data_IF_382572876264
#
_entry.id   IF_382572876264
#
_cell.length_a   1.000
_cell.length_b   1.000
_cell.length_c   1.000
_cell.angle_alpha   90.00
_cell.angle_beta   90.00
_cell.angle_gamma   90.00
#
_symmetry.space_group_name_H-M   'P 1'
#
loop_
_entity.id
_entity.type
_entity.pdbx_description
1 polymer ?
2 non-polymer ?
3 non-polymer ?
4 water ?
#
# COMPACT_ATOMS: atom_id res chain seq x y z
N UNK A 1 -6.48 1.71 10.71
CA UNK A 1 -5.41 1.31 9.81
C UNK A 1 -5.94 0.88 8.45
N UNK A 2 -5.37 1.55 7.41
CA UNK A 2 -5.81 1.32 6.02
C UNK A 2 -4.72 0.43 5.25
N UNK A 3 -5.16 -0.38 4.26
CA UNK A 3 -4.21 -0.94 3.30
C UNK A 3 -4.46 -0.14 2.01
N UNK A 4 -3.40 0.17 1.38
CA UNK A 4 -3.52 0.92 0.14
C UNK A 4 -2.74 0.17 -0.95
N UNK A 5 -3.41 -0.21 -1.96
CA UNK A 5 -2.75 -0.95 -3.08
C UNK A 5 -3.53 -0.70 -4.41
N UNK A 6 -2.71 -1.13 -5.45
CA UNK A 6 -3.34 -1.15 -6.88
C UNK A 6 -3.14 -2.58 -7.36
N UNK A 7 -4.15 -3.14 -8.04
CA UNK A 7 -4.04 -4.55 -8.51
C UNK A 7 -4.80 -4.48 -9.89
N UNK A 8 -4.33 -5.46 -10.67
CA UNK A 8 -5.00 -5.79 -12.07
C UNK A 8 -6.22 -6.56 -11.53
N UNK A 9 -6.92 -6.98 -12.70
CA UNK A 9 -8.16 -7.75 -12.57
C UNK A 9 -8.14 -9.03 -11.90
N UNK A 10 -6.97 -9.72 -11.86
CA UNK A 10 -6.72 -11.06 -11.21
C UNK A 10 -6.06 -10.79 -9.85
N UNK A 11 -5.76 -9.55 -9.41
CA UNK A 11 -5.09 -9.40 -8.10
C UNK A 11 -3.57 -9.16 -8.06
N UNK A 12 -3.07 -9.18 -9.42
CA UNK A 12 -1.64 -9.03 -9.46
C UNK A 12 -1.12 -7.72 -8.94
N UNK A 13 -0.08 -7.54 -8.11
CA UNK A 13 0.46 -6.29 -7.66
C UNK A 13 1.93 -5.90 -8.00
N UNK A 14 2.65 -7.07 -8.43
CA UNK A 14 4.10 -6.74 -8.65
C UNK A 14 4.77 -7.73 -9.75
N UNK A 15 5.96 -7.33 -10.20
CA UNK A 15 6.65 -8.10 -11.16
C UNK A 15 8.11 -7.75 -10.96
N UNK A 16 9.00 -8.68 -10.60
CA UNK A 16 10.50 -8.58 -10.58
C UNK A 16 10.88 -7.51 -9.66
N UNK A 17 10.18 -7.24 -8.54
CA UNK A 17 10.52 -6.07 -7.56
C UNK A 17 10.03 -4.74 -7.98
N UNK A 18 9.17 -4.64 -9.02
CA UNK A 18 8.75 -3.33 -9.48
C UNK A 18 7.22 -3.52 -9.81
N UNK A 19 6.49 -2.54 -10.25
CA UNK A 19 5.13 -2.51 -10.61
C UNK A 19 5.20 -3.12 -12.04
N UNK A 20 3.84 -3.87 -12.07
CA UNK A 20 3.81 -4.55 -13.50
C UNK A 20 3.29 -3.59 -14.57
N UNK A 21 2.96 -2.31 -14.37
CA UNK A 21 2.34 -1.30 -15.21
C UNK A 21 3.10 0.00 -14.78
N UNK A 22 2.66 1.11 -15.45
CA UNK A 22 3.07 2.48 -15.18
C UNK A 22 1.77 3.26 -15.56
N UNK A 23 1.33 3.77 -14.34
CA UNK A 23 -0.03 4.43 -14.15
C UNK A 23 0.07 5.69 -13.09
N UNK A 24 0.52 6.75 -14.07
CA UNK A 24 0.71 8.01 -13.30
C UNK A 24 -0.54 8.41 -12.57
N UNK A 25 -1.74 8.44 -12.90
CA UNK A 25 -2.80 8.90 -12.16
C UNK A 25 -2.84 8.38 -10.67
N UNK A 26 -2.58 7.02 -10.78
CA UNK A 26 -2.62 6.20 -9.49
C UNK A 26 -1.56 6.61 -8.56
N UNK A 27 -0.33 6.94 -9.07
CA UNK A 27 0.79 7.46 -8.26
C UNK A 27 0.33 8.85 -7.73
N UNK A 28 -0.42 9.71 -8.43
CA UNK A 28 -0.68 11.01 -7.76
C UNK A 28 -1.77 10.52 -6.79
N UNK A 29 -2.65 9.58 -6.86
CA UNK A 29 -3.63 9.24 -5.82
C UNK A 29 -2.86 8.71 -4.58
N UNK A 30 -1.84 7.80 -4.83
CA UNK A 30 -0.97 7.30 -3.72
C UNK A 30 -0.46 8.43 -2.77
N UNK A 31 0.11 9.36 -3.58
CA UNK A 31 0.65 10.54 -2.80
C UNK A 31 -0.51 11.19 -2.01
N UNK A 32 -1.67 11.52 -2.57
CA UNK A 32 -2.84 12.14 -1.88
C UNK A 32 -3.18 11.45 -0.61
N UNK A 33 -3.11 10.02 -0.70
CA UNK A 33 -3.48 9.12 0.33
C UNK A 33 -2.40 8.97 1.33
N UNK A 34 -1.17 9.46 1.12
CA UNK A 34 -0.23 9.01 2.15
C UNK A 34 0.48 10.31 2.72
N UNK A 35 0.29 11.39 1.90
CA UNK A 35 0.94 12.62 2.50
C UNK A 35 0.37 12.92 3.94
N UNK A 36 1.32 13.31 4.84
CA UNK A 36 0.87 13.47 6.18
C UNK A 36 0.62 12.35 7.04
N UNK A 37 0.69 11.07 6.56
CA UNK A 37 0.27 9.96 7.43
C UNK A 37 1.48 9.21 7.78
N UNK A 38 1.41 8.12 8.51
CA UNK A 38 2.49 7.13 8.74
C UNK A 38 2.36 6.04 7.76
N UNK A 39 3.22 5.98 6.79
CA UNK A 39 3.22 5.19 5.69
C UNK A 39 4.08 3.88 5.92
N UNK A 40 3.67 2.64 6.06
CA UNK A 40 4.50 1.42 6.26
C UNK A 40 4.68 0.63 5.02
N UNK A 41 5.92 0.42 4.73
CA UNK A 41 6.28 -0.37 3.54
C UNK A 41 7.40 -1.36 3.94
N UNK A 42 7.39 -2.50 3.33
CA UNK A 42 8.41 -3.56 3.45
C UNK A 42 9.65 -3.01 2.77
N UNK A 43 10.84 -3.53 3.22
CA UNK A 43 12.14 -3.09 2.81
C UNK A 43 12.22 -3.11 1.21
N UNK A 44 11.76 -4.34 0.67
CA UNK A 44 11.91 -4.31 -0.83
C UNK A 44 11.14 -3.35 -1.57
N UNK A 45 9.89 -3.03 -1.20
CA UNK A 45 9.01 -1.94 -1.81
C UNK A 45 9.86 -0.64 -1.34
N UNK A 46 10.29 -0.36 -0.18
CA UNK A 46 10.96 0.90 -0.06
C UNK A 46 12.08 1.10 -1.03
N UNK A 47 13.04 0.13 -1.30
CA UNK A 47 14.21 0.22 -2.18
C UNK A 47 13.84 0.44 -3.58
N UNK A 48 12.67 0.21 -4.10
CA UNK A 48 11.99 0.44 -5.43
C UNK A 48 11.41 1.82 -5.66
N UNK A 49 11.23 2.63 -4.49
CA UNK A 49 10.86 4.09 -4.61
C UNK A 49 12.09 4.84 -5.40
N UNK A 50 11.34 5.72 -6.33
CA UNK A 50 12.57 6.46 -7.03
C UNK A 50 13.31 7.49 -6.20
N UNK A 51 12.76 8.11 -5.16
CA UNK A 51 13.24 9.18 -4.15
C UNK A 51 13.00 8.42 -2.86
N UNK A 52 13.90 8.22 -1.83
CA UNK A 52 13.67 7.37 -0.51
C UNK A 52 14.50 8.45 0.28
N UNK A 53 13.87 9.14 1.63
CA UNK A 53 12.44 8.68 1.73
C UNK A 53 11.43 9.42 0.82
N UNK A 54 10.15 9.02 0.74
CA UNK A 54 9.13 9.75 -0.06
C UNK A 54 8.89 10.88 1.00
N UNK A 55 8.82 12.14 0.07
CA UNK A 55 8.70 13.28 1.12
C UNK A 55 7.38 13.64 1.64
N UNK A 56 7.24 14.42 2.74
CA UNK A 56 5.96 14.91 3.34
C UNK A 56 5.11 13.79 4.01
N UNK A 57 5.69 12.62 4.45
CA UNK A 57 4.85 11.61 5.10
C UNK A 57 6.01 10.91 5.89
N UNK A 58 5.63 10.16 6.93
CA UNK A 58 6.55 9.37 7.73
C UNK A 58 6.70 8.02 6.94
N UNK A 59 7.91 7.73 6.55
CA UNK A 59 8.08 6.41 5.86
C UNK A 59 8.55 5.57 6.93
N UNK A 60 7.90 4.47 7.30
CA UNK A 60 8.42 3.45 8.22
C UNK A 60 8.78 2.19 7.39
N UNK A 61 9.90 1.70 7.44
CA UNK A 61 10.44 0.60 6.66
C UNK A 61 10.54 -0.50 7.62
N UNK A 62 9.99 -1.66 7.34
CA UNK A 62 9.97 -2.92 8.16
C UNK A 62 11.08 -3.85 7.59
N UNK A 63 12.24 -4.29 8.24
CA UNK A 63 13.38 -4.99 7.66
C UNK A 63 13.89 -6.09 8.66
N UNK A 64 14.35 -7.24 8.53
CA UNK A 64 14.90 -8.05 9.63
C UNK A 64 16.40 -7.78 9.84
N UNK A 65 16.93 -6.91 8.87
CA UNK A 65 18.39 -6.62 8.86
C UNK A 65 18.60 -5.75 10.04
N UNK A 66 19.13 -6.00 11.29
CA UNK A 66 19.45 -5.12 12.45
C UNK A 66 20.14 -3.75 12.11
N UNK A 67 21.14 -3.81 11.15
CA UNK A 67 21.95 -2.72 10.61
C UNK A 67 21.53 -1.79 9.56
N UNK A 68 20.18 -2.10 9.02
CA UNK A 68 19.85 -1.46 7.76
C UNK A 68 19.87 0.03 8.04
N UNK A 69 20.26 0.77 7.02
CA UNK A 69 20.21 2.21 7.01
C UNK A 69 19.30 2.75 5.92
N UNK A 70 18.52 3.71 6.45
CA UNK A 70 17.60 4.47 5.62
C UNK A 70 17.55 5.84 6.32
N UNK A 71 18.31 6.83 5.97
CA UNK A 71 18.29 8.17 6.49
C UNK A 71 16.96 8.75 6.30
N UNK A 72 16.40 9.40 7.33
CA UNK A 72 15.11 10.13 7.12
C UNK A 72 13.88 9.19 7.18
N UNK A 73 14.03 7.83 7.29
CA UNK A 73 12.86 6.88 7.37
C UNK A 73 12.84 6.37 8.76
N UNK A 74 11.93 5.68 9.40
CA UNK A 74 11.81 5.10 10.68
C UNK A 74 12.00 3.68 10.30
N UNK A 75 13.11 3.11 10.69
CA UNK A 75 13.59 1.73 10.39
C UNK A 75 13.22 0.90 11.62
N UNK A 76 12.22 -0.15 11.67
CA UNK A 76 11.88 -1.06 12.69
C UNK A 76 11.87 -2.41 12.01
N UNK A 77 11.78 -3.36 13.10
CA UNK A 77 12.04 -4.79 12.87
C UNK A 77 10.96 -5.74 13.21
N UNK A 78 9.81 -5.23 13.62
CA UNK A 78 8.72 -6.24 13.87
C UNK A 78 7.51 -5.44 13.74
N UNK A 79 6.27 -5.93 13.77
CA UNK A 79 5.00 -5.23 13.82
C UNK A 79 4.71 -4.47 15.14
N UNK A 80 5.11 -4.92 16.33
CA UNK A 80 4.92 -4.38 17.69
C UNK A 80 5.63 -2.99 17.54
N UNK A 81 6.79 -2.85 16.90
CA UNK A 81 7.39 -1.49 16.80
C UNK A 81 6.68 -0.58 15.99
N UNK A 82 5.90 -0.98 14.98
CA UNK A 82 5.20 -0.18 14.15
C UNK A 82 4.14 0.47 15.06
N UNK A 83 3.34 -0.44 15.71
CA UNK A 83 2.22 0.06 16.53
C UNK A 83 2.86 0.90 17.73
N UNK A 84 3.85 0.55 18.34
CA UNK A 84 4.51 1.39 19.44
C UNK A 84 4.83 2.75 18.81
N UNK A 85 5.27 2.93 17.53
CA UNK A 85 5.51 4.20 16.91
C UNK A 85 4.18 4.90 16.73
N UNK A 86 3.18 4.28 16.11
CA UNK A 86 1.80 4.77 15.87
C UNK A 86 1.07 5.30 17.24
N UNK A 87 1.25 4.62 18.34
CA UNK A 87 0.80 4.96 19.68
C UNK A 87 1.45 6.38 20.07
N UNK A 88 2.74 6.65 19.74
CA UNK A 88 3.42 7.89 20.04
C UNK A 88 3.08 9.17 19.39
N UNK A 89 2.37 8.92 18.14
CA UNK A 89 1.87 9.51 16.90
C UNK A 89 0.45 9.74 17.03
N UNK A 90 -0.36 9.38 16.63
CA UNK A 90 -1.69 9.80 17.48
C UNK A 90 -2.74 10.32 16.57
N UNK A 91 -2.42 11.44 16.03
CA UNK A 91 -2.98 12.46 15.20
C UNK A 91 -2.57 12.05 13.68
N UNK A 92 -1.59 11.01 13.50
CA UNK A 92 -1.26 10.63 12.05
C UNK A 92 -1.97 9.18 11.95
N UNK A 93 -2.67 9.04 10.86
CA UNK A 93 -3.34 7.73 10.46
C UNK A 93 -2.34 6.78 9.97
N UNK A 94 -2.43 5.51 10.21
CA UNK A 94 -1.51 4.52 9.73
C UNK A 94 -2.11 3.78 8.37
N UNK A 95 -1.28 3.93 7.38
CA UNK A 95 -1.49 3.39 6.05
C UNK A 95 -0.23 2.33 5.70
N UNK A 96 -0.78 1.10 5.43
CA UNK A 96 0.12 -0.05 5.05
C UNK A 96 0.05 -0.03 3.48
N UNK A 97 1.26 0.23 2.94
CA UNK A 97 1.36 0.38 1.48
C UNK A 97 2.08 -0.87 0.77
N UNK A 98 2.32 -1.95 1.47
CA UNK A 98 2.89 -3.07 0.85
C UNK A 98 4.31 -3.38 1.06
N UNK A 99 4.84 -4.48 0.37
CA UNK A 99 4.13 -5.30 -0.56
C UNK A 99 3.54 -6.33 0.17
N UNK A 100 3.38 -7.55 -0.48
CA UNK A 100 2.67 -8.74 -0.04
C UNK A 100 3.04 -9.31 1.40
N UNK A 101 4.38 -9.32 1.63
CA UNK A 101 4.80 -9.88 2.95
C UNK A 101 4.30 -8.91 4.01
N UNK A 102 4.37 -7.57 3.73
CA UNK A 102 3.79 -6.67 4.83
C UNK A 102 2.34 -6.61 4.94
N UNK A 103 1.66 -6.75 3.78
CA UNK A 103 0.18 -6.91 3.95
C UNK A 103 -0.19 -8.10 4.83
N UNK A 104 0.59 -9.27 4.64
CA UNK A 104 0.30 -10.51 5.51
C UNK A 104 0.59 -10.19 6.99
N UNK A 105 1.68 -9.43 7.22
CA UNK A 105 2.05 -9.13 8.68
C UNK A 105 0.95 -8.29 9.06
N UNK A 106 0.11 -7.36 8.61
CA UNK A 106 -0.93 -6.49 9.30
C UNK A 106 -2.27 -7.07 8.87
N UNK A 107 -2.47 -8.30 8.31
CA UNK A 107 -3.81 -8.80 7.74
C UNK A 107 -4.80 -8.73 8.96
N UNK A 108 -4.53 -8.74 10.22
CA UNK A 108 -5.63 -8.67 11.27
C UNK A 108 -5.94 -7.32 11.84
N UNK A 109 -5.19 -6.42 11.36
CA UNK A 109 -5.51 -5.17 12.09
C UNK A 109 -5.95 -4.26 11.02
N UNK A 110 -6.29 -4.58 9.74
CA UNK A 110 -6.73 -3.49 8.77
C UNK A 110 -8.21 -3.37 8.96
N UNK A 111 -8.68 -2.09 8.91
CA UNK A 111 -10.16 -1.65 8.97
C UNK A 111 -10.62 -1.03 7.63
N UNK A 112 -9.74 -0.54 6.78
CA UNK A 112 -10.21 0.09 5.52
C UNK A 112 -9.33 -0.36 4.36
N UNK A 113 -9.97 -0.58 3.26
CA UNK A 113 -9.17 -0.96 2.05
C UNK A 113 -9.20 0.19 1.05
N UNK A 114 -8.10 0.69 0.62
CA UNK A 114 -8.00 1.74 -0.43
C UNK A 114 -7.39 0.91 -1.64
N UNK A 115 -8.32 0.43 -2.53
CA UNK A 115 -7.85 -0.45 -3.64
C UNK A 115 -8.01 0.26 -4.96
N UNK A 116 -7.05 0.26 -5.89
CA UNK A 116 -7.24 0.75 -7.24
C UNK A 116 -7.30 -0.61 -8.04
N UNK A 117 -8.34 -0.78 -8.73
CA UNK A 117 -8.60 -1.98 -9.59
C UNK A 117 -8.34 -1.60 -11.11
N UNK A 118 -7.35 -2.29 -11.74
CA UNK A 118 -7.08 -2.01 -13.22
C UNK A 118 -8.08 -2.88 -13.90
N UNK A 119 -8.55 -2.43 -15.13
CA UNK A 119 -9.52 -3.34 -15.90
C UNK A 119 -8.64 -4.39 -16.57
N UNK A 120 -7.39 -4.34 -16.90
CA UNK A 120 -6.67 -5.30 -17.60
C UNK A 120 -5.94 -6.26 -16.77
N UNK A 121 -5.19 -7.06 -17.64
CA UNK A 121 -4.42 -8.18 -17.00
C UNK A 121 -2.98 -8.09 -17.36
N UNK A 122 -1.98 -8.23 -16.47
CA UNK A 122 -0.58 -7.89 -16.64
C UNK A 122 0.18 -9.14 -16.23
N UNK A 123 1.38 -9.34 -16.61
CA UNK A 123 2.14 -10.50 -16.18
C UNK A 123 2.96 -10.07 -15.09
N UNK A 124 3.17 -10.83 -14.05
CA UNK A 124 4.05 -10.62 -12.96
C UNK A 124 4.09 -11.91 -12.07
N UNK A 125 4.55 -11.61 -10.83
CA UNK A 125 4.86 -12.69 -9.84
C UNK A 125 4.37 -12.42 -8.40
N UNK A 126 3.69 -11.33 -8.14
CA UNK A 126 3.30 -11.07 -6.71
C UNK A 126 1.79 -10.64 -6.86
N UNK A 127 0.93 -11.25 -6.01
CA UNK A 127 -0.53 -11.00 -5.99
C UNK A 127 -0.77 -10.45 -4.51
N UNK A 128 -1.89 -9.77 -4.56
CA UNK A 128 -2.48 -9.27 -3.24
C UNK A 128 -2.91 -10.62 -2.47
N UNK A 129 -2.70 -10.46 -1.12
CA UNK A 129 -3.06 -11.42 -0.12
C UNK A 129 -4.65 -11.42 -0.17
N UNK A 130 -4.94 -12.90 0.14
CA UNK A 130 -6.42 -13.09 0.22
C UNK A 130 -7.20 -12.39 1.33
N UNK A 131 -8.32 -11.71 1.10
CA UNK A 131 -8.92 -11.04 2.33
C UNK A 131 -10.37 -11.50 2.25
N UNK A 132 -11.00 -11.33 3.47
CA UNK A 132 -12.56 -11.70 3.57
C UNK A 132 -13.27 -10.53 2.98
N UNK A 133 -13.69 -10.18 1.74
CA UNK A 133 -14.40 -9.08 1.09
C UNK A 133 -15.75 -8.98 1.82
N UNK A 134 -16.26 -10.07 2.20
CA UNK A 134 -17.65 -10.24 2.73
C UNK A 134 -17.64 -9.49 4.06
N UNK A 135 -16.63 -9.22 4.84
CA UNK A 135 -16.48 -8.50 6.09
C UNK A 135 -16.33 -6.82 5.87
N UNK A 136 -16.46 -6.47 4.61
CA UNK A 136 -16.23 -5.06 4.34
C UNK A 136 -17.39 -4.60 3.48
N UNK A 137 -17.65 -3.28 3.47
CA UNK A 137 -18.67 -2.73 2.54
C UNK A 137 -18.04 -1.82 1.44
N UNK A 138 -18.25 -1.67 0.11
CA UNK A 138 -17.65 -0.71 -0.67
C UNK A 138 -18.38 0.55 -0.45
N UNK A 139 -17.82 1.53 0.15
CA UNK A 139 -18.45 2.82 0.41
C UNK A 139 -18.41 3.71 -0.75
N UNK A 140 -17.26 3.75 -1.53
CA UNK A 140 -17.05 4.78 -2.55
C UNK A 140 -16.42 4.00 -3.68
N UNK A 141 -16.79 4.48 -4.89
CA UNK A 141 -16.12 3.90 -6.11
C UNK A 141 -15.99 5.00 -7.09
N UNK A 142 -14.86 5.30 -7.76
CA UNK A 142 -14.74 6.49 -8.76
C UNK A 142 -13.93 5.66 -9.92
N UNK A 143 -14.38 5.76 -11.14
CA UNK A 143 -13.68 5.21 -12.28
C UNK A 143 -13.03 6.21 -13.22
N UNK A 144 -11.78 5.98 -13.62
CA UNK A 144 -10.91 6.82 -14.51
C UNK A 144 -10.57 5.93 -15.83
N UNK A 145 -10.95 6.60 -16.92
CA UNK A 145 -10.71 5.80 -18.15
C UNK A 145 -9.43 6.30 -18.67
N UNK A 146 -8.63 5.30 -19.18
CA UNK A 146 -7.27 5.61 -19.74
C UNK A 146 -7.32 5.26 -21.37
N UNK A 147 -6.48 5.89 -22.27
CA UNK A 147 -6.44 5.52 -23.63
C UNK A 147 -5.81 4.15 -23.86
N UNK A 148 -5.03 3.61 -22.91
CA UNK A 148 -4.70 2.10 -22.94
C UNK A 148 -5.92 1.64 -21.93
N UNK A 149 -6.77 0.79 -22.85
CA UNK A 149 -7.87 0.32 -21.96
C UNK A 149 -7.56 -0.71 -20.85
N UNK A 150 -6.49 -1.37 -20.69
CA UNK A 150 -5.96 -2.29 -19.65
C UNK A 150 -5.78 -1.44 -18.38
N UNK A 151 -5.58 -0.05 -18.49
CA UNK A 151 -5.14 0.96 -17.58
C UNK A 151 -6.31 1.74 -16.89
N UNK A 152 -7.50 1.62 -17.51
CA UNK A 152 -8.78 2.12 -17.02
C UNK A 152 -8.92 1.47 -15.52
N UNK A 153 -9.17 2.36 -14.66
CA UNK A 153 -9.14 1.92 -13.19
C UNK A 153 -10.23 2.52 -12.36
N UNK A 154 -10.47 1.85 -11.29
CA UNK A 154 -11.56 2.27 -10.39
C UNK A 154 -10.88 2.40 -8.96
N UNK A 155 -11.04 3.55 -8.35
CA UNK A 155 -10.60 3.76 -6.90
C UNK A 155 -11.82 3.38 -6.00
N UNK A 156 -11.60 2.37 -5.13
CA UNK A 156 -12.63 1.91 -4.21
C UNK A 156 -12.08 2.17 -2.76
N UNK A 157 -13.12 2.49 -1.95
CA UNK A 157 -12.88 2.63 -0.43
C UNK A 157 -13.74 1.54 0.26
N UNK A 158 -13.16 0.65 1.00
CA UNK A 158 -13.99 -0.30 1.61
C UNK A 158 -13.79 -0.16 3.13
N UNK A 159 -14.87 -0.31 3.89
CA UNK A 159 -14.72 -0.16 5.36
C UNK A 159 -15.39 -1.41 5.94
N UNK A 160 -14.73 -1.91 7.01
CA UNK A 160 -14.98 -3.15 7.78
C UNK A 160 -16.40 -3.07 8.47
N UNK A 161 -17.30 -4.02 8.23
CA UNK A 161 -18.64 -4.06 8.88
C UNK A 161 -18.64 -4.06 10.44
N UNK A 162 -19.55 -3.63 11.47
CA UNK A 162 -19.57 -3.94 12.93
C UNK A 162 -19.51 -5.60 13.12
X LIG B 1 7.76 -6.35 0.71
X LIG B 1 6.56 -6.77 1.49
X LIG B 1 7.75 -4.99 0.13
X LIG B 1 9.21 -6.51 1.48
X LIG B 1 9.60 -7.77 2.22
X LIG B 1 10.82 -7.40 3.17
X LIG B 1 10.15 -6.94 4.20
X LIG B 1 11.36 -8.80 3.69
X LIG B 1 12.28 -9.16 2.58
X LIG B 1 11.93 -8.11 5.01
X LIG B 1 13.06 -7.34 4.61
X LIG B 1 10.80 -7.25 5.49
X LIG B 1 9.85 -7.95 6.28
X LIG B 1 8.78 -8.72 5.98
X LIG B 1 7.94 -9.06 6.86
X LIG B 1 8.67 -8.69 8.04
X LIG B 1 8.24 -8.72 9.56
X LIG B 1 7.10 -9.29 9.96
X LIG B 1 9.07 -8.06 10.23
X LIG B 1 10.14 -7.35 9.68
X LIG B 1 10.69 -7.30 8.43
X LIG B 1 9.70 -7.89 7.62
X LIG B 1 8.05 -7.31 -0.53
X LIG B 1 7.20 -8.40 -1.35
X LIG B 1 6.19 -9.08 -0.60
X LIG B 1 8.19 -8.95 -2.38
X LIG B 1 6.47 -7.30 -2.32
X LIG B 1 7.14 -6.29 -3.22
X LIG B 1 6.43 -6.50 -4.58
X LIG B 1 5.10 -5.86 -4.41
X LIG B 1 7.15 -5.67 -5.65
X LIG B 1 6.94 -6.17 -6.98
X LIG B 1 6.41 -4.35 -5.53
X LIG B 1 6.54 -3.59 -6.77
X LIG B 1 4.96 -4.75 -5.27
X LIG B 1 4.00 -3.66 -4.76
X LIG B 1 2.92 -3.14 -5.33
X LIG B 1 1.96 -2.54 -4.72
X LIG B 1 0.97 -2.17 -5.69
X LIG B 1 0.10 -1.50 -4.96
X LIG B 1 0.68 -2.74 -6.88
X LIG B 1 2.32 -1.93 -3.41
X LIG B 1 3.58 -2.31 -2.83
X LIG B 1 4.45 -3.18 -3.46
X LIG B 1 14.67 -7.72 4.79
X LIG B 1 15.32 -6.38 4.46
X LIG B 1 14.62 -8.55 6.08
X LIG B 1 14.79 -8.69 3.55
X LIG C 1 -0.52 2.54 -5.91
X LIG C 1 -1.43 2.35 -4.86
X LIG C 1 -2.72 2.73 -5.13
X LIG C 1 -1.06 1.80 -3.70
X LIG C 1 0.20 1.44 -3.32
X LIG C 1 0.54 0.95 -2.15
X LIG C 1 1.20 1.70 -4.38
X LIG C 1 2.50 1.49 -4.13
X LIG C 1 3.34 1.76 -5.16
X LIG C 1 2.80 2.17 -6.36
X LIG C 1 1.66 2.44 -6.67
X LIG C 1 0.78 2.19 -5.65
X LIG C 1 4.79 1.31 -4.87
X LIG C 1 5.69 2.02 -5.64
X LIG C 1 6.60 1.09 -6.44
X LIG C 1 6.12 6.15 -5.90
X LIG C 1 6.75 5.33 -6.82
X LIG C 1 6.81 3.98 -6.92
X LIG C 1 5.95 3.35 -5.80
X LIG C 1 5.21 4.28 -4.91
X LIG C 1 5.20 5.56 -5.00
X LIG C 1 6.22 7.43 -6.17
X LIG C 1 6.93 8.15 -6.86
X LIG C 1 5.37 8.37 -5.88
X LIG C 1 5.24 9.71 -5.67
X LIG C 1 4.73 9.99 -4.26
X LIG C 1 3.94 9.44 -3.51
X LIG C 1 5.11 11.28 -3.92
X LIG C 1 4.30 10.70 -6.46
X LIG C 1 4.59 11.01 -7.88
X LIG C 1 3.68 11.14 -9.27
X LIG C 1 4.18 10.98 -10.53
X LIG C 1 2.80 11.75 -8.51
#
# INVERSE_FOLDING_TARGET
>A
TAFLWAQNRNGLIGKDGHLPWHLPDDLHYFRAQTVGKIMVVGRRTYESFPKRPLPERTNVVLTHQEDYQAQGAVVVHDVAAVFAYAKQHLDQELVIAGGAQIFTAFKDDVDTLLVTRLAGSFEGDTKMIPLNWDDFTKVSSRTVEDTNPALTHTYEVWQKKA
>B hetero
1 NDP PA O1A O2A O5B C5B C4B O4B C3B O3B C2B O2B C1B N9A C8A N7A C5A C6A N6A N1A C2A N3A C4A O3 PN O1N O2N O5D C5D C4D O4D C3D O3D C2D O2D C1D N1N C2N C3N C7N O7N N7N C4N C5N C6N P2B O1X O2X O3X
>C hetero
1 MTX N1 C2 NA2 N3 C4 NA4 C4A N5 C6 C7 N8 C8A C9 N10 CM C11 C12 C13 C14 C15 C16 C O N CA CT O1 O2 CB CG CD OE1 OE2
#
